data_IF_036284689890
#
_entry.id   IF_036284689890
#
_cell.length_a   1.000
_cell.length_b   1.000
_cell.length_c   1.000
_cell.angle_alpha   90.00
_cell.angle_beta   90.00
_cell.angle_gamma   90.00
#
_symmetry.space_group_name_H-M   'P 1'
#
loop_
_entity.id
_entity.type
_entity.pdbx_description
1 polymer ?
#
# COMPACT_ATOMS: atom_id res chain seq x y z
N UNK A 1 5.01 -2.25 29.47
CA UNK A 1 5.62 -1.56 30.03
C UNK A 1 6.83 -1.17 29.58
N UNK A 2 6.73 0.70 29.38
CA UNK A 2 6.05 1.10 30.51
C UNK A 2 6.15 3.06 29.87
N UNK A 3 5.02 3.47 30.20
CA UNK A 3 4.95 4.61 29.68
C UNK A 3 5.49 5.58 30.21
N UNK A 4 6.01 7.04 29.38
CA UNK A 4 6.28 8.25 30.28
C UNK A 4 6.22 9.19 29.65
N UNK A 5 5.45 9.79 30.18
CA UNK A 5 4.77 11.35 29.95
C UNK A 5 6.08 12.60 30.18
N UNK A 6 6.20 13.34 28.71
CA UNK A 6 6.62 14.86 29.25
C UNK A 6 5.77 15.85 28.96
N UNK A 7 5.39 16.67 29.73
CA UNK A 7 4.15 17.76 29.39
C UNK A 7 5.89 19.11 29.80
N UNK A 8 5.25 19.82 29.02
CA UNK A 8 5.88 21.44 29.15
C UNK A 8 4.89 22.60 28.65
N UNK A 9 4.99 23.41 29.17
CA UNK A 9 4.40 24.58 29.50
C UNK A 9 4.46 26.00 29.08
N UNK A 10 3.86 26.67 28.35
CA UNK A 10 3.58 28.59 28.19
C UNK A 10 4.80 29.05 28.40
N UNK A 11 4.67 30.03 27.29
CA UNK A 11 4.84 31.49 27.54
C UNK A 11 3.87 32.42 26.58
N UNK A 12 3.47 33.08 26.91
CA UNK A 12 2.40 34.30 26.50
C UNK A 12 3.54 35.09 25.73
N UNK A 13 3.51 36.01 24.64
CA UNK A 13 3.70 37.39 24.30
C UNK A 13 2.69 38.20 23.46
N UNK A 14 1.60 39.24 24.01
CA UNK A 14 0.82 39.87 22.65
C UNK A 14 1.70 40.79 22.08
N UNK A 15 1.07 41.07 21.42
CA UNK A 15 1.58 43.08 21.05
C UNK A 15 0.54 42.86 19.49
N UNK A 16 -0.04 44.23 19.34
CA UNK A 16 -1.29 44.55 18.88
C UNK A 16 -1.08 45.71 17.91
N UNK A 17 -2.47 45.42 17.17
CA UNK A 17 -2.75 46.50 16.27
C UNK A 17 -2.41 47.11 14.78
N UNK A 18 -3.07 46.89 13.82
CA UNK A 18 -3.20 47.96 12.92
C UNK A 18 -3.76 47.67 11.62
N UNK A 19 -5.36 48.52 11.07
CA UNK A 19 -5.99 48.41 9.97
C UNK A 19 -6.19 50.21 10.25
N UNK A 20 -5.85 50.70 9.56
CA UNK A 20 -7.50 50.89 8.28
C UNK A 20 -7.35 51.06 6.92
N UNK A 21 -8.30 50.86 6.10
CA UNK A 21 -8.30 51.13 4.37
C UNK A 21 -9.45 50.69 3.24
N UNK A 22 -10.56 51.25 3.41
CA UNK A 22 -11.70 51.37 2.81
C UNK A 22 -11.43 51.89 1.27
N UNK A 23 -12.08 51.15 0.38
CA UNK A 23 -12.99 52.05 -1.02
C UNK A 23 -13.81 50.80 -1.91
N UNK A 24 -15.28 51.43 -2.29
CA UNK A 24 -15.91 50.81 -3.40
C UNK A 24 -15.23 51.16 -4.53
N UNK A 25 -16.06 50.31 -5.57
CA UNK A 25 -16.68 50.88 -6.77
C UNK A 25 -16.50 49.64 -7.52
N UNK A 26 -17.24 49.36 -9.12
CA UNK A 26 -18.91 49.93 -9.12
C UNK A 26 -18.97 48.51 -9.97
N UNK A 27 -20.62 48.77 -9.99
CA UNK A 27 -21.57 47.34 -10.89
C UNK A 27 -21.57 47.99 -12.57
N UNK A 28 -22.48 47.46 -13.16
CA UNK A 28 -22.87 47.95 -14.22
C UNK A 28 -22.01 47.69 -15.75
N UNK A 29 -22.53 46.65 -17.14
CA UNK A 29 -23.75 46.45 -17.25
C UNK A 29 -22.85 45.49 -18.91
N UNK A 30 -23.81 44.26 -19.76
CA UNK A 30 -25.47 43.82 -19.88
C UNK A 30 -24.94 43.00 -20.64
N UNK A 31 -26.62 41.94 -20.97
CA UNK A 31 -27.08 41.74 -22.27
C UNK A 31 -26.08 40.30 -23.07
N UNK A 32 -26.53 39.58 -23.40
CA UNK A 32 -28.14 39.19 -23.41
C UNK A 32 -27.79 37.55 -24.46
N UNK A 33 -28.54 36.76 -24.11
CA UNK A 33 -29.23 35.79 -25.60
C UNK A 33 -28.61 35.62 -26.92
N UNK A 34 -28.75 34.37 -26.91
CA UNK A 34 -29.53 33.36 -27.80
C UNK A 34 -29.15 31.99 -27.38
N UNK A 35 -30.14 30.69 -27.93
CA UNK A 35 -29.64 29.84 -27.91
C UNK A 35 -30.37 29.21 -29.45
N UNK A 36 -29.81 28.12 -29.93
CA UNK A 36 -30.52 27.71 -31.26
C UNK A 36 -29.75 26.41 -30.98
N UNK A 37 -30.59 25.06 -31.03
CA UNK A 37 -30.03 24.24 -31.97
C UNK A 37 -30.11 23.65 -33.04
N UNK A 38 -28.96 23.10 -34.03
CA UNK A 38 -29.74 22.27 -34.66
C UNK A 38 -28.96 20.76 -34.95
N UNK A 39 -28.69 19.65 -35.55
CA UNK A 39 -28.19 18.70 -35.78
C UNK A 39 -27.69 18.80 -37.08
N UNK A 40 -26.45 17.73 -37.32
CA UNK A 40 -26.01 16.36 -38.15
C UNK A 40 -24.64 16.16 -38.48
N UNK A 41 -24.37 15.17 -38.42
CA UNK A 41 -23.75 14.21 -39.42
C UNK A 41 -22.23 13.99 -39.23
N UNK A 42 -21.54 13.17 -38.83
CA UNK A 42 -19.81 13.10 -38.92
C UNK A 42 -19.33 12.82 -40.71
N UNK A 43 -18.85 13.01 -40.73
CA UNK A 43 -17.73 12.34 -41.92
C UNK A 43 -16.08 11.78 -41.27
N UNK A 44 -16.11 10.80 -41.17
CA UNK A 44 -14.76 10.06 -41.87
C UNK A 44 -13.82 10.70 -41.37
N UNK A 45 -12.78 9.64 -40.79
CA UNK A 45 -11.19 9.79 -40.80
C UNK A 45 -10.44 10.00 -42.05
N UNK A 46 -9.08 10.59 -41.85
CA UNK A 46 -8.02 9.82 -42.81
C UNK A 46 -6.59 10.87 -41.81
N UNK A 47 -5.53 10.34 -42.07
CA UNK A 47 -4.56 10.14 -41.34
C UNK A 47 -3.72 11.79 -41.69
N UNK A 48 -3.14 12.34 -40.67
CA UNK A 48 -1.73 12.84 -41.42
C UNK A 48 -1.07 13.31 -39.82
N UNK A 49 0.43 12.11 -39.18
CA UNK A 49 1.43 12.66 -38.40
C UNK A 49 1.67 13.66 -37.60
N UNK A 50 1.40 13.14 -36.37
CA UNK A 50 1.87 14.08 -35.22
C UNK A 50 2.45 13.17 -34.01
N UNK A 51 3.59 13.20 -33.88
CA UNK A 51 4.86 12.59 -32.43
C UNK A 51 3.93 12.60 -31.13
N UNK A 52 3.64 11.70 -30.58
CA UNK A 52 2.76 12.00 -29.44
C UNK A 52 3.99 12.34 -28.07
N UNK A 53 3.52 13.49 -27.35
CA UNK A 53 4.08 13.89 -26.40
C UNK A 53 4.04 13.19 -24.90
N UNK A 54 4.77 12.29 -24.51
CA UNK A 54 4.87 12.31 -23.21
C UNK A 54 3.88 12.42 -22.33
N UNK A 55 3.24 12.01 -22.18
CA UNK A 55 1.62 11.85 -20.67
C UNK A 55 1.99 11.22 -19.37
N UNK A 56 2.19 12.36 -18.04
CA UNK A 56 2.24 11.18 -16.76
C UNK A 56 0.95 10.54 -17.42
N UNK A 57 0.96 9.42 -17.10
CA UNK A 57 0.11 8.66 -16.64
C UNK A 57 -0.66 8.32 -15.29
N UNK A 58 -1.29 8.84 -14.55
CA UNK A 58 -1.77 8.53 -13.36
C UNK A 58 -1.97 7.21 -13.03
N UNK A 59 -1.45 6.26 -12.76
CA UNK A 59 -1.87 4.96 -12.77
C UNK A 59 -3.27 4.69 -12.00
N UNK A 60 -4.60 4.34 -12.82
CA UNK A 60 -6.02 3.61 -12.44
C UNK A 60 -5.83 1.99 -11.97
N UNK A 61 -5.76 2.63 -10.64
CA UNK A 61 -6.42 1.32 -9.85
C UNK A 61 -7.47 0.07 -10.69
N UNK A 62 -6.97 -1.51 -10.84
CA UNK A 62 -7.86 -2.10 -11.89
C UNK A 62 -9.35 -1.84 -11.41
N UNK A 63 -9.87 -1.38 -12.62
CA UNK A 63 -11.60 -1.12 -12.59
C UNK A 63 -12.28 -2.26 -12.67
N UNK A 64 -12.82 -2.79 -11.52
CA UNK A 64 -13.50 -4.63 -11.26
C UNK A 64 -14.78 -4.09 -12.78
N UNK A 65 -15.27 -4.99 -13.25
CA UNK A 65 -16.30 -5.02 -14.06
C UNK A 65 -17.12 -5.29 -13.52
N UNK A 66 -17.64 -4.10 -13.84
CA UNK A 66 -19.06 -3.70 -12.89
C UNK A 66 -20.76 -4.79 -13.37
N UNK A 67 -20.67 -6.34 -12.93
CA UNK A 67 -21.75 -7.32 -13.60
C UNK A 67 -22.38 -7.06 -12.09
N UNK A 68 -23.28 -7.19 -11.72
CA UNK A 68 -24.88 -7.35 -10.86
C UNK A 68 -23.98 -6.62 -9.54
N UNK A 69 -23.88 -5.06 -9.57
CA UNK A 69 -23.90 -3.98 -8.55
C UNK A 69 -25.60 -3.68 -8.29
N UNK A 70 -26.36 -3.79 -7.54
CA UNK A 70 -27.26 -3.45 -7.03
C UNK A 70 -27.08 -2.06 -6.23
N UNK A 71 -27.32 -1.19 -6.67
CA UNK A 71 -27.79 0.43 -6.00
C UNK A 71 -29.02 0.02 -5.45
N UNK A 72 -28.88 0.58 -4.46
CA UNK A 72 -30.42 1.01 -3.24
C UNK A 72 -29.97 2.73 -2.36
N UNK A 73 -31.50 3.51 -2.66
CA UNK A 73 -31.18 4.43 -2.15
C UNK A 73 -30.91 5.44 -0.60
N UNK A 74 -30.40 3.81 -0.19
CA UNK A 74 -30.36 4.10 1.49
C UNK A 74 -28.85 3.33 1.30
N UNK A 75 -27.88 4.19 2.48
CA UNK A 75 -27.06 3.35 2.88
C UNK A 75 -27.48 1.93 3.82
N UNK A 76 -26.06 0.79 4.00
CA UNK A 76 -27.16 0.00 4.69
C UNK A 76 -27.22 0.60 6.43
N UNK A 77 -28.71 -0.30 6.48
CA UNK A 77 -29.03 0.49 8.00
C UNK A 77 -28.65 -0.46 9.52
N UNK A 78 -27.45 -0.87 9.14
CA UNK A 78 -26.64 -1.14 10.26
C UNK A 78 -24.85 -0.42 9.67
N UNK A 79 -24.95 0.47 8.82
CA UNK A 79 -23.84 1.06 8.57
C UNK A 79 -23.75 2.76 9.91
N UNK A 80 -23.22 2.43 10.83
CA UNK A 80 -23.53 3.58 11.92
C UNK A 80 -22.74 4.59 12.09
N UNK A 81 -21.69 5.03 11.11
CA UNK A 81 -20.83 5.97 11.09
C UNK A 81 -20.28 6.39 10.25
N UNK A 82 -20.91 6.35 8.38
CA UNK A 82 -21.12 7.20 7.39
C UNK A 82 -22.06 7.96 7.70
N UNK A 83 -22.23 9.28 6.79
CA UNK A 83 -23.53 10.41 6.37
C UNK A 83 -24.19 9.64 5.24
N UNK A 84 -25.39 9.55 5.05
CA UNK A 84 -26.12 8.97 3.93
C UNK A 84 -26.17 10.61 2.90
N UNK A 85 -26.26 12.16 4.21
CA UNK A 85 -26.68 12.81 3.26
C UNK A 85 -25.84 13.70 2.17
N UNK A 86 -24.80 13.05 2.18
CA UNK A 86 -23.93 13.97 1.15
C UNK A 86 -23.52 12.27 -0.03
N UNK A 87 -23.69 11.34 0.06
CA UNK A 87 -23.60 10.22 -1.06
C UNK A 87 -24.07 10.30 -2.16
N UNK A 88 -23.99 10.62 -3.19
CA UNK A 88 -24.48 10.33 -4.38
C UNK A 88 -24.83 8.67 -5.04
N UNK A 89 -23.96 8.32 -4.83
CA UNK A 89 -23.35 6.82 -5.65
C UNK A 89 -23.10 5.72 -4.51
N UNK A 90 -23.38 4.39 -4.61
CA UNK A 90 -22.84 3.30 -3.84
C UNK A 90 -22.54 2.02 -3.95
N UNK A 91 -22.11 1.12 -4.02
CA UNK A 91 -21.98 -0.40 -4.33
C UNK A 91 -21.74 -1.25 -3.45
N UNK A 92 -22.31 -2.66 -3.06
CA UNK A 92 -21.57 -3.66 -2.10
C UNK A 92 -20.81 -4.57 -3.34
N UNK A 93 -19.38 -4.48 -2.53
CA UNK A 93 -18.45 -5.50 -3.38
C UNK A 93 -18.34 -7.08 -2.27
N UNK A 94 -19.17 -7.12 -2.00
CA UNK A 94 -19.21 -8.49 -0.92
C UNK A 94 -19.83 -8.29 0.95
N UNK A 95 -20.17 -9.17 1.08
CA UNK A 95 -21.00 -9.79 1.94
C UNK A 95 -19.97 -10.72 3.36
N UNK A 96 -20.58 -10.87 4.41
CA UNK A 96 -19.87 -11.65 5.41
C UNK A 96 -19.81 -13.29 4.70
N UNK A 97 -19.97 -13.59 3.66
CA UNK A 97 -20.05 -15.15 2.86
C UNK A 97 -19.12 -15.17 2.23
N UNK A 98 -18.82 -13.74 1.63
CA UNK A 98 -17.58 -13.73 0.59
C UNK A 98 -16.50 -13.02 1.08
N UNK A 99 -16.37 -12.37 2.08
CA UNK A 99 -14.90 -11.09 2.40
C UNK A 99 -15.22 -11.41 3.85
N UNK A 100 -13.74 -10.80 4.24
CA UNK A 100 -13.13 -10.81 5.96
C UNK A 100 -12.49 -9.95 6.13
N UNK A 101 -12.66 -9.00 7.45
CA UNK A 101 -11.10 -8.11 7.65
C UNK A 101 -10.70 -8.50 8.65
N UNK A 102 -9.18 -8.50 8.54
CA UNK A 102 -8.38 -9.13 9.49
C UNK A 102 -7.05 -7.93 10.01
N UNK A 103 -6.99 -8.03 11.23
CA UNK A 103 -6.15 -7.14 11.64
C UNK A 103 -4.54 -7.26 11.22
N UNK A 104 -3.87 -6.94 10.52
CA UNK A 104 -2.45 -7.47 9.95
C UNK A 104 -1.13 -7.63 11.13
N UNK A 105 -1.24 -6.63 11.62
CA UNK A 105 -0.29 -6.93 13.25
C UNK A 105 -0.53 -8.22 13.78
N UNK A 106 -1.89 -8.70 14.33
CA UNK A 106 -2.48 -10.18 14.90
C UNK A 106 -2.35 -10.61 14.20
N UNK A 107 -2.44 -10.60 13.09
CA UNK A 107 -2.40 -12.25 11.77
C UNK A 107 -0.98 -12.40 11.73
N UNK A 108 -0.04 -11.84 11.41
CA UNK A 108 1.23 -11.65 11.12
C UNK A 108 1.86 -12.71 12.27
N UNK A 109 1.65 -12.01 13.62
CA UNK A 109 1.93 -12.47 14.96
C UNK A 109 1.59 -13.84 15.30
N UNK A 110 0.40 -14.20 14.77
CA UNK A 110 -0.55 -15.66 14.94
C UNK A 110 0.27 -16.89 14.39
N UNK A 111 0.65 -16.12 12.61
CA UNK A 111 1.24 -16.98 11.95
C UNK A 111 2.56 -17.33 12.53
N UNK A 112 3.52 -16.73 12.85
CA UNK A 112 4.86 -16.45 13.15
C UNK A 112 4.90 -17.35 14.12
N UNK A 113 4.15 -17.59 15.36
CA UNK A 113 3.72 -17.88 16.83
C UNK A 113 3.53 -19.39 15.99
N UNK A 114 2.25 -19.45 15.50
CA UNK A 114 2.30 -21.23 14.73
C UNK A 114 2.97 -21.96 14.06
N UNK A 115 3.83 -20.97 13.05
CA UNK A 115 5.41 -21.58 12.28
C UNK A 115 6.46 -21.98 13.77
N UNK A 116 6.81 -21.20 14.72
CA UNK A 116 7.84 -21.48 15.48
C UNK A 116 7.26 -22.57 16.51
N UNK A 117 5.71 -22.52 16.97
CA UNK A 117 5.58 -23.63 17.74
C UNK A 117 5.63 -24.96 17.07
N UNK A 118 6.03 -25.04 15.75
CA UNK A 118 5.89 -26.70 14.95
C UNK A 118 7.39 -27.12 14.94
N UNK A 119 8.46 -26.41 15.87
CA UNK A 119 9.44 -27.20 16.03
C UNK A 119 10.58 -27.18 14.67
N UNK A 120 9.65 -26.17 13.22
CA UNK A 120 10.39 -26.57 11.92
C UNK A 120 10.99 -25.06 12.01
N UNK A 121 10.96 -24.01 12.44
CA UNK A 121 11.42 -22.51 12.23
C UNK A 121 11.82 -21.93 13.16
N UNK A 122 12.68 -21.47 12.91
CA UNK A 122 13.53 -20.31 13.88
C UNK A 122 13.50 -18.81 13.01
N UNK A 123 13.46 -18.27 14.24
CA UNK A 123 13.42 -16.47 13.95
C UNK A 123 14.53 -15.82 14.06
N UNK A 124 15.75 -15.58 12.86
CA UNK A 124 17.00 -14.86 13.51
C UNK A 124 16.24 -13.51 13.04
N UNK A 125 16.80 -12.49 13.85
CA UNK A 125 16.87 -10.76 13.80
C UNK A 125 17.94 -10.40 13.08
N UNK A 126 17.91 -9.72 11.82
CA UNK A 126 18.46 -9.28 11.00
C UNK A 126 18.55 -8.58 9.96
N UNK A 127 19.38 -8.10 9.15
CA UNK A 127 19.58 -7.35 7.75
C UNK A 127 20.00 -8.29 6.88
N UNK A 128 20.00 -8.97 5.93
CA UNK A 128 20.04 -9.80 4.64
C UNK A 128 20.84 -9.09 3.44
N UNK A 129 21.89 -9.01 3.21
CA UNK A 129 23.09 -8.49 2.66
C UNK A 129 23.21 -8.88 1.66
N UNK A 130 23.68 -10.12 1.13
CA UNK A 130 23.68 -10.48 0.06
C UNK A 130 23.14 -12.05 -0.24
N UNK A 131 23.07 -12.68 -1.28
CA UNK A 131 22.82 -14.10 -1.27
C UNK A 131 24.24 -14.70 -1.76
N UNK A 132 24.39 -15.97 -1.41
CA UNK A 132 26.03 -16.70 -1.61
C UNK A 132 25.46 -17.70 -2.87
N UNK A 133 26.42 -17.74 -3.87
CA UNK A 133 26.23 -18.80 -4.82
C UNK A 133 27.31 -19.39 -5.42
N UNK A 134 26.89 -21.25 -5.63
CA UNK A 134 27.86 -21.82 -6.25
C UNK A 134 29.05 -21.75 -6.98
N UNK A 135 30.65 -21.36 -7.36
CA UNK A 135 31.44 -20.99 -8.08
C UNK A 135 31.26 -22.26 -8.94
N UNK A 136 30.98 -23.46 -9.18
CA UNK A 136 30.93 -24.35 -9.47
C UNK A 136 29.73 -24.43 -10.77
N UNK A 137 28.44 -24.08 -10.25
CA UNK A 137 26.86 -24.44 -11.06
C UNK A 137 26.22 -23.24 -10.68
N UNK A 138 26.87 -22.19 -10.15
CA UNK A 138 25.67 -20.72 -10.10
C UNK A 138 24.44 -20.76 -9.62
N UNK A 139 24.18 -22.26 -8.70
CA UNK A 139 23.09 -22.33 -7.58
C UNK A 139 23.20 -21.21 -6.57
N UNK A 140 22.14 -20.75 -6.01
CA UNK A 140 22.25 -20.68 -4.81
C UNK A 140 22.13 -21.63 -3.44
N UNK A 141 23.04 -21.06 -2.66
CA UNK A 141 23.74 -22.03 -1.30
C UNK A 141 23.62 -21.66 -0.01
N UNK A 142 23.54 -20.12 0.05
CA UNK A 142 23.25 -19.38 1.53
C UNK A 142 22.77 -17.84 1.44
N UNK A 143 22.90 -17.28 2.13
CA UNK A 143 23.19 -15.87 2.25
C UNK A 143 24.04 -15.37 3.72
N UNK A 144 24.71 -13.92 3.49
CA UNK A 144 25.02 -13.45 4.59
C UNK A 144 23.93 -12.41 5.20
N UNK A 145 24.42 -11.92 6.53
CA UNK A 145 23.43 -11.37 7.15
C UNK A 145 24.30 -10.69 8.37
N UNK A 146 23.61 -9.40 8.83
CA UNK A 146 23.77 -8.40 10.07
C UNK A 146 23.00 -8.48 11.21
N UNK A 147 23.47 -9.46 12.35
CA UNK A 147 22.32 -9.38 13.27
C UNK A 147 22.12 -8.33 14.04
N UNK A 148 20.53 -7.99 14.64
CA UNK A 148 19.78 -6.76 14.74
C UNK A 148 20.67 -7.17 16.25
N UNK A 149 21.54 -6.11 16.57
CA UNK A 149 21.76 -5.38 18.01
C UNK A 149 21.04 -5.37 19.06
N UNK A 150 20.42 -6.23 19.97
CA UNK A 150 19.97 -5.83 21.35
C UNK A 150 20.57 -4.91 22.18
N UNK A 151 20.42 -3.81 22.72
CA UNK A 151 20.98 -2.99 23.26
C UNK A 151 21.96 -2.81 24.33
N UNK A 152 22.01 -3.98 24.32
CA UNK A 152 23.21 -4.33 25.48
C UNK A 152 24.60 -4.84 25.49
N UNK A 153 24.44 -4.90 24.17
CA UNK A 153 26.22 -5.26 23.75
C UNK A 153 26.84 -4.53 22.82
N UNK A 154 28.02 -4.19 23.76
CA UNK A 154 28.78 -3.12 23.02
C UNK A 154 29.51 -3.31 21.83
N UNK A 155 30.07 -2.09 20.63
CA UNK A 155 30.98 -2.41 19.96
C UNK A 155 32.09 -3.08 20.12
N UNK A 156 31.27 -4.55 19.03
CA UNK A 156 32.81 -5.10 18.26
C UNK A 156 31.85 -4.57 17.09
N UNK A 157 32.49 -5.02 15.74
CA UNK A 157 32.54 -4.76 14.48
C UNK A 157 31.42 -5.63 13.89
N UNK A 158 30.87 -4.98 13.04
CA UNK A 158 29.62 -5.50 12.15
C UNK A 158 30.04 -6.73 11.54
N UNK A 159 30.11 -8.17 11.79
CA UNK A 159 30.64 -9.71 11.57
C UNK A 159 29.31 -10.38 10.69
N UNK A 160 29.43 -9.79 9.36
CA UNK A 160 28.14 -10.46 8.64
C UNK A 160 28.14 -11.86 9.02
N UNK A 161 27.02 -12.47 9.26
CA UNK A 161 27.40 -14.35 9.50
C UNK A 161 25.97 -15.24 8.41
N UNK A 162 27.26 -15.85 7.78
CA UNK A 162 26.72 -16.85 7.17
C UNK A 162 25.89 -17.70 7.35
N UNK A 163 24.69 -18.21 6.47
CA UNK A 163 23.81 -19.26 6.48
C UNK A 163 23.85 -19.83 5.39
N UNK A 164 24.18 -20.92 5.18
CA UNK A 164 24.12 -21.99 4.53
C UNK A 164 22.71 -22.75 4.39
N UNK A 165 21.59 -22.77 2.76
CA UNK A 165 20.98 -23.44 2.83
C UNK A 165 20.70 -24.08 1.40
N UNK A 166 19.58 -25.26 1.79
CA UNK A 166 19.29 -26.29 -0.07
C UNK A 166 18.44 -25.02 -1.17
N UNK A 167 17.57 -24.49 -0.37
CA UNK A 167 16.42 -23.35 -1.15
C UNK A 167 16.21 -22.11 -0.65
N UNK A 168 16.34 -21.00 -1.01
CA UNK A 168 16.43 -19.40 -0.69
C UNK A 168 14.82 -19.03 -0.99
N UNK A 169 14.51 -18.65 -0.10
CA UNK A 169 12.73 -17.99 -0.29
C UNK A 169 12.82 -16.03 -0.15
N UNK A 170 12.88 -15.45 -1.10
CA UNK A 170 12.99 -13.49 -0.72
C UNK A 170 11.79 -13.53 -0.96
N UNK A 171 11.07 -12.75 0.15
CA UNK A 171 9.80 -12.70 0.43
C UNK A 171 9.86 -11.05 0.79
N UNK A 172 10.98 -9.94 0.80
CA UNK A 172 11.00 -9.01 1.33
C UNK A 172 10.44 -7.82 0.83
N UNK A 173 9.57 -7.96 0.39
CA UNK A 173 8.56 -6.93 0.32
C UNK A 173 9.43 -5.83 -1.08
N UNK A 174 9.00 -4.57 -0.78
CA UNK A 174 9.52 -3.46 -1.70
C UNK A 174 11.38 -3.56 -1.83
N UNK A 175 11.97 -4.44 -0.77
CA UNK A 175 13.06 -4.31 -0.50
C UNK A 175 13.71 -5.43 -1.43
N UNK A 176 12.87 -6.28 -1.83
CA UNK A 176 13.58 -7.19 -3.07
C UNK A 176 14.77 -6.55 -3.98
N UNK A 177 14.73 -5.37 -4.35
CA UNK A 177 15.02 -4.87 -5.25
C UNK A 177 16.72 -4.50 -4.32
N UNK A 178 16.75 -3.99 -3.48
CA UNK A 178 18.38 -4.09 -3.06
C UNK A 178 19.14 -5.27 -2.98
N UNK A 179 18.35 -6.47 -2.80
CA UNK A 179 19.18 -7.78 -3.00
C UNK A 179 19.27 -8.32 -4.43
N UNK A 180 17.88 -8.00 -5.36
CA UNK A 180 17.97 -8.36 -6.48
C UNK A 180 17.91 -7.43 -7.44
N UNK A 181 18.78 -6.19 -7.79
CA UNK A 181 18.84 -4.78 -8.18
C UNK A 181 17.81 -5.06 -9.90
N UNK A 182 18.30 -5.68 -10.29
CA UNK A 182 17.77 -6.06 -11.85
C UNK A 182 15.97 -6.33 -11.64
N UNK A 183 15.36 -6.98 -10.32
CA UNK A 183 14.11 -7.35 -10.16
C UNK A 183 13.13 -6.04 -9.74
N UNK A 184 12.21 -5.87 -10.84
CA UNK A 184 11.43 -4.57 -11.02
C UNK A 184 10.19 -4.71 -10.40
N UNK A 185 10.59 -4.66 -8.97
CA UNK A 185 10.12 -4.42 -7.64
C UNK A 185 10.10 -3.27 -7.24
N UNK A 186 9.62 -2.41 -6.91
CA UNK A 186 10.05 -0.69 -6.45
C UNK A 186 8.63 -0.74 -5.19
N UNK A 187 8.88 0.17 -4.55
CA UNK A 187 8.25 0.80 -3.17
C UNK A 187 7.55 1.80 -3.63
N UNK A 188 6.15 2.00 -3.30
CA UNK A 188 5.06 3.02 -3.72
C UNK A 188 4.41 3.18 -2.13
N UNK A 189 5.42 4.47 -1.92
CA UNK A 189 4.89 4.58 -0.37
C UNK A 189 3.60 5.32 -0.03
N UNK A 190 2.47 4.69 0.86
CA UNK A 190 1.50 5.05 1.30
C UNK A 190 1.19 5.13 2.52
N UNK A 191 0.53 6.68 3.12
CA UNK A 191 0.44 7.23 4.32
C UNK A 191 -0.91 6.42 4.50
N UNK A 192 -1.01 6.83 6.24
CA UNK A 192 -2.47 6.18 6.94
C UNK A 192 -2.26 6.66 8.21
N UNK A 193 -3.37 6.83 8.69
CA UNK A 193 -3.55 6.74 10.26
C UNK A 193 -4.80 6.18 10.85
N UNK A 194 -5.10 5.77 11.83
CA UNK A 194 -5.93 4.92 12.93
C UNK A 194 -6.25 6.20 13.40
N UNK A 195 -7.89 6.06 13.53
CA UNK A 195 -8.94 6.70 14.63
C UNK A 195 -9.39 6.72 15.41
N UNK A 196 -9.39 6.69 16.56
CA UNK A 196 -10.46 6.43 18.19
C UNK A 196 -11.42 7.05 17.00
N UNK A 197 -12.77 6.33 17.44
CA UNK A 197 -14.14 6.34 17.01
C UNK A 197 -14.81 7.40 18.66
N UNK A 198 -14.98 9.02 18.43
CA UNK A 198 -15.21 9.83 19.49
C UNK A 198 -16.55 8.93 20.51
N UNK A 199 -17.25 8.21 20.43
CA UNK A 199 -18.04 7.13 20.90
C UNK A 199 -18.73 6.08 20.53
N UNK A 200 -18.41 5.23 21.25
CA UNK A 200 -18.87 3.59 21.28
C UNK A 200 -17.26 2.71 20.05
N UNK A 201 -18.43 1.25 19.52
CA UNK A 201 -17.69 0.78 17.99
C UNK A 201 -18.47 1.36 16.62
N UNK A 202 -18.21 1.65 16.17
CA UNK A 202 -18.34 1.72 14.86
C UNK A 202 -18.82 0.39 13.76
N UNK A 203 -19.36 0.02 13.19
CA UNK A 203 -19.95 -1.12 12.38
C UNK A 203 -18.90 -1.53 11.47
N UNK A 204 -18.20 -2.54 11.33
CA UNK A 204 -17.63 -3.64 10.75
C UNK A 204 -17.53 -3.55 9.68
N UNK A 205 -17.36 -1.61 8.31
CA UNK A 205 -17.30 -2.04 7.03
C UNK A 205 -16.08 -1.69 6.80
N UNK A 206 -15.32 -1.88 5.75
CA UNK A 206 -14.46 -1.51 4.61
C UNK A 206 -15.08 -0.60 3.62
N UNK A 207 -14.87 0.41 3.34
CA UNK A 207 -15.30 1.21 2.95
C UNK A 207 -14.35 1.88 1.83
N UNK A 208 -14.65 1.78 0.37
CA UNK A 208 -13.66 2.67 -0.66
C UNK A 208 -14.75 3.37 -0.88
N UNK A 209 -13.53 4.72 -1.41
CA UNK A 209 -14.60 5.90 -1.95
C UNK A 209 -13.81 6.44 -3.12
N UNK A 210 -14.78 7.61 -3.50
CA UNK A 210 -14.58 8.37 -4.78
C UNK A 210 -14.98 9.62 -4.05
N UNK A 211 -14.46 10.69 -3.66
CA UNK A 211 -14.40 12.35 -2.84
C UNK A 211 -14.23 13.24 -3.60
N UNK A 212 -15.38 13.48 -4.22
CA UNK A 212 -14.87 15.39 -5.13
C UNK A 212 -14.81 16.02 -4.33
N UNK A 213 -13.59 16.96 -3.80
CA UNK A 213 -12.70 17.83 -3.09
C UNK A 213 -13.05 18.90 -4.07
N UNK A 214 -13.62 19.34 -4.96
CA UNK A 214 -13.50 20.18 -5.97
C UNK A 214 -14.00 19.58 -7.71
N UNK A 215 -13.77 21.14 -8.27
CA UNK A 215 -14.20 21.39 -10.07
C UNK A 215 -13.14 20.25 -10.31
N UNK A 216 -13.25 18.71 -10.74
CA UNK A 216 -12.23 17.91 -11.30
C UNK A 216 -10.93 17.50 -10.42
N UNK A 217 -11.24 17.35 -9.11
CA UNK A 217 -10.49 17.12 -8.28
C UNK A 217 -11.14 16.11 -7.19
N UNK A 218 -10.80 14.75 -6.82
CA UNK A 218 -10.77 13.45 -6.60
C UNK A 218 -9.94 13.41 -5.46
N UNK A 219 -10.48 12.70 -4.49
CA UNK A 219 -9.67 11.68 -3.51
C UNK A 219 -10.04 10.17 -3.75
N UNK A 220 -9.27 9.34 -3.14
CA UNK A 220 -9.76 7.78 -3.29
C UNK A 220 -9.07 7.06 -1.51
N UNK A 221 -9.87 8.34 -0.54
CA UNK A 221 -9.36 7.38 0.94
C UNK A 221 -10.16 5.75 1.34
N UNK A 222 -9.23 5.12 1.67
CA UNK A 222 -10.16 3.51 1.71
C UNK A 222 -9.68 3.10 3.51
N UNK A 223 -10.79 3.16 4.05
CA UNK A 223 -11.25 2.85 5.79
C UNK A 223 -11.93 1.99 5.91
N UNK A 224 -11.39 0.90 6.93
CA UNK A 224 -11.25 -0.34 7.41
C UNK A 224 -11.75 -0.18 9.22
N UNK A 225 -13.21 -0.72 9.57
CA UNK A 225 -13.48 -0.66 11.07
C UNK A 225 -12.53 -1.70 11.39
N UNK A 226 -11.86 -1.31 12.46
CA UNK A 226 -11.15 -2.71 13.56
C UNK A 226 -11.73 -2.17 14.86
N UNK A 227 -12.30 -3.27 15.87
CA UNK A 227 -12.63 -3.30 16.99
C UNK A 227 -12.58 -2.02 17.60
N UNK A 228 -11.53 -1.27 17.81
CA UNK A 228 -11.40 0.00 18.98
C UNK A 228 -10.76 1.12 17.94
N UNK A 229 -10.59 1.20 16.80
CA UNK A 229 -9.90 2.05 15.57
C UNK A 229 -10.65 1.71 14.36
N UNK A 230 -10.83 2.91 13.65
CA UNK A 230 -10.81 2.76 12.44
C UNK A 230 -9.63 3.20 11.69
N UNK A 231 -9.31 2.55 11.05
CA UNK A 231 -7.76 2.65 9.83
C UNK A 231 -8.03 3.11 8.71
N UNK A 232 -7.47 3.94 8.29
CA UNK A 232 -7.41 5.08 7.02
C UNK A 232 -6.38 5.30 6.31
N UNK A 233 -6.31 5.26 5.14
CA UNK A 233 -5.06 4.97 4.11
C UNK A 233 -5.68 5.80 2.70
N UNK A 234 -4.14 6.44 2.03
CA UNK A 234 -4.34 7.37 1.19
C UNK A 234 -4.12 6.74 -0.37
N UNK A 235 -3.93 7.95 -0.98
CA UNK A 235 -3.06 7.45 -2.01
C UNK A 235 -1.93 7.03 -2.20
N UNK A 236 -0.85 6.73 -2.83
CA UNK A 236 0.38 6.66 -2.75
C UNK A 236 1.75 7.49 -3.05
N UNK A 237 2.36 7.51 -3.10
CA UNK A 237 3.59 8.41 -3.67
C UNK A 237 4.98 8.11 -3.51
N UNK A 238 5.47 8.20 -4.81
CA UNK A 238 7.65 8.39 -5.17
C UNK A 238 7.77 9.65 -4.77
N UNK A 239 7.69 10.37 -3.80
CA UNK A 239 8.16 11.69 -3.82
C UNK A 239 9.78 11.30 -3.13
N UNK A 240 10.42 9.93 -2.11
CA UNK A 240 11.08 9.79 -1.49
C UNK A 240 11.08 8.31 -2.21
N UNK A 241 12.45 8.14 -2.31
CA UNK A 241 13.45 6.64 -2.47
C UNK A 241 12.98 5.75 -1.17
N UNK A 242 13.05 4.33 -1.25
CA UNK A 242 12.66 3.17 -0.39
C UNK A 242 14.09 3.64 0.44
N UNK A 243 13.69 3.72 2.06
CA UNK A 243 14.88 3.59 2.87
C UNK A 243 15.57 2.42 3.03
N UNK A 244 16.52 2.48 4.01
CA UNK A 244 17.23 1.17 4.48
C UNK A 244 16.02 0.06 5.71
N UNK A 245 15.09 0.65 6.32
CA UNK A 245 14.70 -0.35 6.98
C UNK A 245 13.34 0.37 7.56
N UNK A 246 12.63 -0.39 7.91
CA UNK A 246 11.09 0.17 8.02
C UNK A 246 10.75 0.76 9.47
N UNK A 247 11.75 1.44 9.87
CA UNK A 247 11.70 2.32 11.24
C UNK A 247 12.29 3.86 10.50
N UNK A 248 13.06 3.74 9.25
CA UNK A 248 12.89 4.91 8.51
C UNK A 248 12.33 5.84 7.85
N UNK A 249 11.23 4.90 7.54
CA UNK A 249 9.64 5.53 6.89
C UNK A 249 9.08 6.64 7.16
N UNK A 250 9.60 7.67 6.21
CA UNK A 250 9.46 9.10 6.44
C UNK A 250 7.52 9.48 6.46
N UNK A 251 7.24 9.96 7.23
CA UNK A 251 5.60 10.07 7.31
C UNK A 251 5.51 11.61 7.68
N UNK A 252 4.79 12.31 6.36
CA UNK A 252 4.34 13.03 6.13
C UNK A 252 3.05 13.49 6.58
N UNK A 253 2.76 14.46 8.21
CA UNK A 253 1.91 14.89 8.58
C UNK A 253 0.36 15.45 8.00
N UNK A 254 0.75 16.05 6.82
CA UNK A 254 0.42 16.92 6.42
C UNK A 254 -0.69 15.83 5.64
N UNK A 255 -0.32 14.98 4.88
CA UNK A 255 -1.32 13.92 4.04
C UNK A 255 -2.01 12.94 5.34
N UNK A 256 -1.49 13.22 6.03
CA UNK A 256 -2.43 12.11 7.22
C UNK A 256 -3.17 13.23 7.98
N UNK A 257 -3.17 14.28 8.16
CA UNK A 257 -4.47 15.21 8.80
C UNK A 257 -5.41 15.62 7.32
N UNK A 258 -4.73 15.59 5.99
CA UNK A 258 -5.50 15.67 5.21
C UNK A 258 -6.78 14.26 5.27
N UNK A 259 -5.90 12.76 5.50
CA UNK A 259 -6.98 11.76 5.43
C UNK A 259 -8.22 11.70 6.48
N UNK A 260 -7.58 12.71 7.54
CA UNK A 260 -8.81 12.91 8.90
C UNK A 260 -9.70 13.85 8.44
N UNK A 261 -9.37 15.28 7.09
CA UNK A 261 -10.19 16.38 6.91
C UNK A 261 -11.19 15.30 6.37
N UNK A 262 -10.40 14.49 5.13
CA UNK A 262 -11.66 13.48 4.40
C UNK A 262 -12.71 13.13 5.22
N UNK A 263 -12.07 11.93 5.96
CA UNK A 263 -12.94 11.10 6.59
C UNK A 263 -13.86 11.51 7.92
N UNK A 264 -13.37 13.05 8.85
CA UNK A 264 -14.19 13.48 9.24
C UNK A 264 -15.39 14.86 8.50
N UNK A 265 -15.03 14.60 7.03
CA UNK A 265 -16.39 15.13 6.39
C UNK A 265 -17.48 13.90 6.54
N UNK A 266 -16.80 12.66 5.99
CA UNK A 266 -17.84 11.64 6.00
C UNK A 266 -18.44 10.97 7.45
N UNK A 267 -17.78 11.25 8.17
CA UNK A 267 -18.09 10.71 10.03
C UNK A 267 -18.06 11.79 11.09
N UNK A 268 -19.27 11.96 11.02
CA UNK A 268 -19.31 13.18 12.50
C UNK A 268 -19.14 12.11 13.94
N UNK A 269 -18.89 11.05 13.81
CA UNK A 269 -18.36 10.39 15.10
C UNK A 269 -16.60 10.28 14.83
N UNK A 270 -15.92 9.99 13.60
CA UNK A 270 -14.95 9.69 13.62
C UNK A 270 -13.75 11.66 13.53
N UNK A 271 -15.10 12.66 13.46
CA UNK A 271 -14.48 14.10 12.75
C UNK A 271 -14.64 14.55 14.21
N UNK A 272 -15.27 14.28 15.22
CA UNK A 272 -14.67 14.18 16.73
C UNK A 272 -13.96 13.57 17.39
N UNK A 273 -13.60 12.15 16.59
CA UNK A 273 -12.69 11.04 17.23
C UNK A 273 -11.01 11.65 17.57
N UNK A 274 -10.05 10.76 17.97
CA UNK A 274 -8.93 11.52 17.69
C UNK A 274 -8.13 10.44 16.78
N UNK A 275 -6.87 11.07 15.77
CA UNK A 275 -5.95 10.44 15.41
C UNK A 275 -5.20 9.74 16.64
N UNK A 276 -5.30 8.39 16.69
CA UNK A 276 -4.12 7.21 18.02
C UNK A 276 -2.63 6.98 16.98
N UNK A 277 -2.81 6.99 15.65
CA UNK A 277 -1.31 7.13 15.20
C UNK A 277 -1.40 7.54 13.32
N UNK A 278 -0.42 8.36 13.09
CA UNK A 278 -0.01 8.55 11.69
C UNK A 278 1.24 7.70 11.67
N UNK A 279 1.44 6.97 10.17
CA UNK A 279 2.02 6.19 9.50
C UNK A 279 2.14 6.33 8.24
N UNK A 280 3.46 5.66 7.63
CA UNK A 280 3.29 5.39 6.05
C UNK A 280 4.21 4.18 6.08
N UNK A 281 3.78 3.10 4.67
CA UNK A 281 4.54 2.31 4.59
C UNK A 281 4.61 2.32 2.88
N UNK A 282 5.33 1.31 2.14
CA UNK A 282 5.77 1.04 1.30
C UNK A 282 4.79 -0.29 0.37
N UNK A 283 4.18 -0.04 -0.60
CA UNK A 283 3.67 -1.06 -1.08
C UNK A 283 4.54 -1.84 -2.10
N UNK A 284 4.87 -2.99 -2.09
CA UNK A 284 5.51 -3.24 -3.54
C UNK A 284 4.93 -3.78 -4.60
N UNK A 285 5.50 -2.74 -5.70
CA UNK A 285 5.04 -3.32 -6.97
C UNK A 285 5.74 -3.16 -7.95
N UNK A 286 4.85 -4.65 -8.42
CA UNK A 286 5.71 -4.41 -9.91
C UNK A 286 5.18 -3.52 -11.26
N UNK A 287 6.70 -3.26 -11.36
CA UNK A 287 6.98 -1.84 -12.82
C UNK A 287 7.00 -2.74 -13.98
N UNK A 288 6.21 -3.52 -14.13
CA UNK A 288 6.01 -4.58 -15.76
C UNK A 288 4.75 -3.86 -16.08
N UNK A 289 4.87 -3.13 -17.68
CA UNK A 289 3.58 -2.83 -18.20
C UNK A 289 2.71 -3.80 -18.69
N UNK A 290 3.07 -4.98 -19.07
CA UNK A 290 2.27 -6.61 -19.30
C UNK A 290 1.40 -6.66 -18.08
N UNK A 291 1.75 -7.06 -16.81
CA UNK A 291 1.72 -7.16 -16.11
C UNK A 291 1.21 -6.60 -14.68
N UNK A 292 0.38 -7.00 -13.94
CA UNK A 292 0.06 -6.32 -12.48
C UNK A 292 -0.06 -7.33 -10.96
N UNK A 293 0.37 -8.54 -11.71
CA UNK A 293 0.29 -9.55 -10.20
C UNK A 293 1.79 -9.51 -9.80
N UNK A 294 1.72 -10.13 -8.38
CA UNK A 294 3.18 -10.47 -7.70
C UNK A 294 3.97 -11.47 -8.36
N UNK A 295 5.25 -11.86 -7.92
CA UNK A 295 6.01 -12.12 -8.75
C UNK A 295 6.27 -13.56 -7.43
N UNK A 296 5.98 -15.00 -8.16
CA UNK A 296 5.91 -15.93 -7.46
C UNK A 296 6.21 -17.07 -7.95
N UNK A 297 7.86 -17.47 -7.63
CA UNK A 297 7.94 -18.74 -8.05
C UNK A 297 9.53 -19.15 -8.06
N UNK A 298 10.17 -20.03 -8.70
CA UNK A 298 12.02 -20.25 -8.61
C UNK A 298 12.10 -19.19 -9.92
N UNK A 299 13.60 -18.37 -9.39
CA UNK A 299 13.99 -17.63 -10.40
C UNK A 299 14.24 -18.46 -11.56
N UNK A 300 15.70 -17.96 -12.48
CA UNK A 300 16.31 -18.61 -13.36
C UNK A 300 18.01 -19.14 -12.83
N UNK A 301 17.77 -18.94 -11.16
CA UNK A 301 18.69 -19.03 -10.57
C UNK A 301 18.28 -20.03 -9.80
N UNK A 302 18.95 -21.78 -9.86
CA UNK A 302 18.76 -22.77 -9.25
C UNK A 302 18.53 -22.82 -7.64
N UNK A 303 17.64 -23.03 -7.16
CA UNK A 303 17.36 -23.12 -5.52
C UNK A 303 16.67 -21.53 -4.95
N UNK A 304 16.57 -20.36 -5.94
CA UNK A 304 16.62 -19.10 -5.25
C UNK A 304 14.96 -18.27 -5.72
N UNK A 305 14.23 -18.84 -4.87
CA UNK A 305 12.60 -18.42 -4.96
C UNK A 305 12.10 -17.04 -4.67
N UNK A 306 11.58 -16.45 -5.48
CA UNK A 306 10.72 -15.15 -5.35
C UNK A 306 9.58 -15.07 -4.91
N UNK A 307 8.73 -14.39 -3.61
CA UNK A 307 7.75 -14.36 -3.00
C UNK A 307 7.42 -12.64 -2.90
N UNK A 308 7.46 -11.74 -4.11
CA UNK A 308 7.06 -10.08 -3.68
C UNK A 308 5.73 -9.65 -5.25
N UNK A 309 6.01 -8.40 -4.58
CA UNK A 309 5.25 -7.75 -6.02
C UNK A 309 3.67 -8.15 -5.76
N UNK A 310 3.14 -7.94 -4.34
CA UNK A 310 1.23 -8.09 -4.47
C UNK A 310 0.97 -6.59 -4.19
N UNK A 311 1.47 -5.55 -4.38
CA UNK A 311 1.11 -4.35 -4.15
C UNK A 311 -0.01 -4.33 -2.91
N UNK A 312 -1.40 -3.98 -2.97
CA UNK A 312 -1.89 -3.71 -1.41
C UNK A 312 -2.84 -4.99 -1.64
N UNK A 313 -2.63 -5.94 -1.75
CA UNK A 313 -3.19 -7.31 -1.91
C UNK A 313 -2.77 -8.35 -1.08
N UNK A 314 -1.39 -8.05 -0.28
CA UNK A 314 -0.36 -9.00 0.25
C UNK A 314 -1.40 -9.71 1.33
N UNK A 315 -2.16 -8.61 2.14
CA UNK A 315 -2.25 -9.16 3.12
C UNK A 315 -3.26 -10.64 3.06
N UNK A 316 -4.36 -9.86 2.03
CA UNK A 316 -5.22 -10.68 1.21
C UNK A 316 -4.71 -12.47 0.73
N UNK A 317 -3.76 -12.50 0.12
CA UNK A 317 -3.21 -13.34 -0.94
C UNK A 317 -1.85 -13.91 -0.10
N UNK A 318 -1.20 -13.77 1.48
CA UNK A 318 -0.31 -14.08 1.66
C UNK A 318 -0.90 -15.91 2.41
N UNK A 319 -1.63 -16.19 2.85
CA UNK A 319 -2.25 -17.60 3.23
C UNK A 319 -2.34 -18.61 1.68
N UNK A 320 -2.89 -17.70 0.57
CA UNK A 320 -2.49 -18.49 -0.76
C UNK A 320 -1.15 -19.05 -1.47
N UNK A 321 -0.31 -17.51 -1.49
CA UNK A 321 0.79 -17.16 -2.01
C UNK A 321 2.30 -18.68 -1.27
N UNK A 322 1.88 -18.29 0.44
CA UNK A 322 1.89 -19.94 1.14
C UNK A 322 2.21 -21.12 0.75
N UNK A 323 0.93 -20.99 0.43
CA UNK A 323 0.46 -22.41 0.26
C UNK A 323 1.41 -23.21 -0.98
N UNK A 324 0.96 -22.02 -2.53
CA UNK A 324 2.00 -22.68 -3.53
C UNK A 324 3.16 -22.30 -3.44
N UNK A 325 4.43 -21.24 -2.79
CA UNK A 325 5.14 -21.82 -2.45
C UNK A 325 5.62 -23.08 -1.97
N UNK A 326 5.03 -23.86 -0.98
CA UNK A 326 5.18 -24.80 -0.25
C UNK A 326 4.86 -26.31 -1.04
N UNK A 327 4.23 -25.88 -2.25
CA UNK A 327 3.80 -26.80 -3.33
C UNK A 327 4.69 -27.34 -4.11
N UNK A 328 5.56 -25.24 -4.31
CA UNK A 328 6.63 -25.90 -5.71
C UNK A 328 7.75 -26.40 -5.09
N UNK A 329 8.36 -25.89 -3.43
CA UNK A 329 9.29 -26.27 -2.98
C UNK A 329 9.66 -27.53 -2.12
N UNK A 330 8.07 -28.10 -2.22
CA UNK A 330 8.44 -29.46 -1.62
C UNK A 330 7.94 -30.58 -2.73
N UNK A 331 6.96 -30.34 -3.92
CA UNK A 331 6.12 -31.35 -4.54
C UNK A 331 6.98 -31.15 -6.00
N UNK A 332 7.69 -29.50 -6.50
CA UNK A 332 8.60 -29.47 -7.52
C UNK A 332 7.16 -29.02 -8.29
N UNK A 333 5.81 -28.84 -8.24
CA UNK A 333 4.59 -28.06 -9.35
C UNK A 333 3.65 -27.59 -8.03
N UNK A 334 2.77 -26.41 -8.37
CA UNK A 334 1.89 -26.09 -7.79
C UNK A 334 0.69 -26.27 -8.21
N UNK A 335 -0.40 -27.03 -7.48
CA UNK A 335 -1.50 -27.39 -7.49
C UNK A 335 -2.71 -26.79 -7.34
N UNK A 336 -2.75 -25.91 -6.10
CA UNK A 336 -3.40 -25.03 -5.63
C UNK A 336 -4.03 -24.21 -6.50
N UNK A 337 -3.11 -23.62 -8.01
CA UNK A 337 -3.47 -22.41 -8.61
C UNK A 337 -2.78 -22.92 -9.88
N UNK A 338 -3.10 -22.22 -10.70
CA UNK A 338 -1.77 -21.92 -12.13
C UNK A 338 -1.48 -20.74 -11.94
N UNK A 339 -0.39 -20.53 -11.46
CA UNK A 339 0.60 -19.29 -11.26
C UNK A 339 1.68 -18.88 -12.61
N UNK A 340 1.44 -19.74 -14.00
CA UNK A 340 2.53 -19.26 -15.12
C UNK A 340 2.77 -18.03 -15.24
N UNK A 341 1.53 -17.02 -14.89
CA UNK A 341 1.71 -15.60 -15.77
C UNK A 341 2.43 -14.93 -14.12
N UNK A 342 2.74 -15.62 -13.26
CA UNK A 342 3.29 -14.71 -12.09
C UNK A 342 5.03 -15.54 -12.21
N UNK A 343 5.56 -16.12 -12.67
CA UNK A 343 7.01 -16.81 -12.93
C UNK A 343 7.68 -15.84 -13.33
N UNK A 344 9.20 -15.56 -11.84
CA UNK A 344 9.69 -14.33 -12.21
C UNK A 344 10.63 -14.62 -13.50
N UNK A 345 11.17 -16.06 -13.56
CA UNK A 345 11.62 -15.76 -15.04
C UNK A 345 11.30 -14.71 -16.37
N UNK A 346 10.17 -14.70 -16.45
CA UNK A 346 9.14 -14.26 -17.60
C UNK A 346 9.59 -12.42 -17.61
N UNK A 347 9.93 -12.01 -16.27
CA UNK A 347 9.82 -10.54 -16.21
C UNK A 347 11.51 -9.89 -15.35
N UNK A 348 12.78 -10.76 -15.22
CA UNK A 348 13.83 -10.14 -15.27
C UNK A 348 14.70 -11.17 -14.70
N UNK A 349 16.15 -11.88 -14.97
CA UNK A 349 17.26 -11.72 -14.55
C UNK A 349 18.13 -12.26 -13.44
N UNK A 350 17.74 -13.03 -12.42
CA UNK A 350 18.37 -13.33 -11.19
C UNK A 350 19.95 -13.66 -11.37
N UNK A 351 20.42 -13.91 -12.43
CA UNK A 351 21.66 -14.43 -12.41
C UNK A 351 22.80 -12.91 -12.49
N UNK A 352 22.60 -11.86 -13.01
CA UNK A 352 23.80 -11.14 -13.21
C UNK A 352 24.62 -10.63 -11.87
N UNK A 353 23.91 -11.29 -10.80
CA UNK A 353 24.85 -11.15 -9.75
C UNK A 353 26.23 -11.79 -9.70
N UNK A 354 25.68 -13.15 -10.77
CA UNK A 354 26.70 -13.68 -10.61
C UNK A 354 28.36 -13.64 -11.52
N UNK A 355 27.63 -12.91 -12.39
CA UNK A 355 28.62 -12.34 -13.29
C UNK A 355 29.35 -11.14 -13.06
N UNK A 356 28.94 -10.48 -11.73
CA UNK A 356 29.67 -9.13 -11.37
C UNK A 356 31.06 -9.16 -10.38
N UNK A 357 31.48 -10.74 -10.16
CA UNK A 357 32.60 -11.43 -9.39
C UNK A 357 33.80 -11.66 -9.93
#
# INVERSE_FOLDING_TARGET
DAYSSHSDSVSDRANAKSTPGTSQESLINNDENNASNDQSQSPNEQDLNGKPLQKRRTVTKNSIKQEHLHSTPHLPSDLNWIRDDIISDWSELGGKDSTAQVHPYKFTNFILRKAVESGAVELILGKVEEILFSEDTGAAIGLNYAPTKNAAMNDTEEESIEILGDQIVLSMGPWTSKILPDCPISGLRAHSITIAPHKGMVSPYAIFTELKIGRGKYVSPEMYARKEEVYVCGEGDTLVDLPETTDDVEVIKEKCDELFHYVGKLSPNLSRGHIVKRQACYLPVLDVPSSSGPLIGETNVENLYLASGHSCWGINNAPGTGKILAELILEGECRSADISALDPSLYFDASVLIDDE
#
